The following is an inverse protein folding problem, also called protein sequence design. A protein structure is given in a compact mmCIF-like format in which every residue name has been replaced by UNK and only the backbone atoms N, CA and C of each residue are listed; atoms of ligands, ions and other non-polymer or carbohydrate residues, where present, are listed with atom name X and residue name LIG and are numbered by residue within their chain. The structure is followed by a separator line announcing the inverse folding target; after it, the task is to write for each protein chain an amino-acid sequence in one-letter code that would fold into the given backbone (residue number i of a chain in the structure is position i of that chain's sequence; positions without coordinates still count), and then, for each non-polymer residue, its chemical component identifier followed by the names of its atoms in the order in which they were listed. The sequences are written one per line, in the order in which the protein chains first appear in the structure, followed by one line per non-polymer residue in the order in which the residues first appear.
data_IF_365178733899
#
_entry.id   IF_365178733899
#
_cell.length_a   1.000
_cell.length_b   1.000
_cell.length_c   1.000
_cell.angle_alpha   90.00
_cell.angle_beta   90.00
_cell.angle_gamma   90.00
#
_symmetry.space_group_name_H-M   'P 1'
#
loop_
_entity.id
_entity.type
_entity.pdbx_description
1 polymer ?
#
# COMPACT_ATOMS: atom_id res chain seq x y z
N UNK A 1 -13.77 -8.76 11.95
CA UNK A 1 -14.95 -8.27 11.78
C UNK A 1 -15.36 -7.99 13.86
N UNK A 2 -14.89 -6.86 14.56
CA UNK A 2 -15.21 -6.92 15.87
C UNK A 2 -16.75 -6.83 16.10
N UNK A 3 -17.79 -7.05 15.41
CA UNK A 3 -19.08 -7.31 15.64
C UNK A 3 -19.53 -9.06 14.96
N UNK A 4 -19.93 -9.78 15.84
CA UNK A 4 -20.37 -10.78 15.87
C UNK A 4 -21.74 -10.93 15.48
N UNK A 5 -21.94 -11.87 14.23
CA UNK A 5 -23.11 -12.03 13.31
C UNK A 5 -24.45 -11.77 14.08
N UNK A 6 -24.60 -12.56 15.21
CA UNK A 6 -26.06 -12.00 16.15
C UNK A 6 -25.89 -10.91 16.80
N UNK A 7 -25.21 -9.74 16.68
CA UNK A 7 -25.12 -8.60 16.94
C UNK A 7 -25.88 -7.10 16.03
N UNK A 8 -25.57 -7.82 14.49
CA UNK A 8 -26.50 -7.16 13.67
C UNK A 8 -27.66 -7.26 13.75
N UNK A 9 -28.91 -6.06 13.45
CA UNK A 9 -30.03 -6.20 13.78
C UNK A 9 -30.47 -7.27 12.37
N UNK A 10 -31.85 -7.68 12.58
CA UNK A 10 -32.08 -8.71 12.33
C UNK A 10 -32.65 -8.29 10.79
N UNK A 11 -32.79 -7.46 10.40
CA UNK A 11 -33.36 -6.76 8.93
C UNK A 11 -32.13 -5.65 8.33
N UNK A 12 -30.82 -6.32 8.53
CA UNK A 12 -29.18 -6.11 8.08
C UNK A 12 -28.73 -6.74 7.01
N UNK A 13 -28.08 -6.42 6.04
CA UNK A 13 -27.87 -6.97 4.94
C UNK A 13 -26.74 -7.68 5.24
N UNK A 14 -25.79 -7.50 6.63
CA UNK A 14 -25.17 -8.53 6.95
C UNK A 14 -25.86 -9.93 7.51
N UNK A 15 -27.17 -10.03 7.94
CA UNK A 15 -27.44 -10.87 7.92
C UNK A 15 -28.33 -11.92 6.91
N UNK A 16 -28.20 -11.31 5.62
CA UNK A 16 -28.98 -11.92 4.58
C UNK A 16 -27.74 -12.73 3.92
N UNK A 17 -28.01 -14.00 4.31
CA UNK A 17 -27.16 -15.12 3.69
C UNK A 17 -26.86 -15.39 2.13
N UNK A 18 -28.31 -15.14 1.65
CA UNK A 18 -27.92 -14.83 0.16
C UNK A 18 -27.67 -13.69 -0.78
N UNK A 19 -27.73 -12.61 -0.06
CA UNK A 19 -26.56 -10.88 -0.02
C UNK A 19 -25.40 -11.33 0.19
N UNK A 20 -24.78 -11.72 1.38
CA UNK A 20 -23.57 -11.75 1.43
C UNK A 20 -23.11 -12.98 0.81
N UNK A 21 -23.31 -13.96 0.23
CA UNK A 21 -22.70 -14.61 -0.43
C UNK A 21 -22.61 -14.43 -1.60
N UNK A 22 -23.76 -13.42 -2.36
CA UNK A 22 -23.64 -12.86 -3.50
C UNK A 22 -22.43 -11.65 -3.91
N UNK A 23 -22.49 -10.88 -2.72
CA UNK A 23 -21.86 -9.80 -2.19
C UNK A 23 -19.98 -10.35 -2.32
N UNK A 24 -19.43 -11.47 -1.82
CA UNK A 24 -18.35 -11.91 -1.73
C UNK A 24 -18.18 -12.20 -3.07
N UNK A 25 -18.70 -13.39 -3.93
CA UNK A 25 -19.18 -13.72 -5.08
C UNK A 25 -18.41 -12.78 -6.29
N UNK A 26 -19.43 -11.17 -6.11
CA UNK A 26 -19.44 -10.49 -6.92
C UNK A 26 -18.12 -9.18 -6.24
N UNK A 27 -17.79 -9.62 -5.54
CA UNK A 27 -16.39 -8.31 -4.93
C UNK A 27 -15.45 -9.11 -5.10
N UNK A 28 -15.17 -10.66 -5.27
CA UNK A 28 -14.11 -11.27 -5.62
C UNK A 28 -13.62 -11.35 -7.22
N UNK A 29 -14.89 -11.36 -8.05
CA UNK A 29 -14.65 -10.93 -9.44
C UNK A 29 -14.10 -9.74 -9.98
N UNK A 30 -14.68 -8.54 -9.27
CA UNK A 30 -14.31 -7.42 -9.58
C UNK A 30 -12.62 -7.13 -9.27
N UNK A 31 -12.20 -7.49 -7.56
CA UNK A 31 -10.60 -7.67 -7.35
C UNK A 31 -9.96 -8.62 -8.09
N UNK A 32 -10.45 -9.31 -8.98
CA UNK A 32 -9.25 -10.03 -10.07
C UNK A 32 -9.66 -9.64 -11.24
N UNK A 33 -10.57 -9.01 -11.61
CA UNK A 33 -11.00 -8.20 -12.81
C UNK A 33 -9.62 -7.18 -13.22
N UNK A 34 -9.92 -6.64 -12.00
CA UNK A 34 -9.03 -5.60 -11.50
C UNK A 34 -7.44 -5.51 -11.43
N UNK A 35 -6.86 -6.83 -10.75
CA UNK A 35 -5.58 -7.28 -10.85
C UNK A 35 -5.35 -7.63 -12.14
N UNK A 36 -6.24 -8.12 -12.93
CA UNK A 36 -5.97 -8.93 -14.54
C UNK A 36 -5.77 -7.96 -15.49
N UNK A 37 -6.74 -6.38 -14.84
CA UNK A 37 -5.97 -5.38 -16.25
C UNK A 37 -4.91 -4.72 -15.73
N UNK A 38 -4.38 -4.56 -14.16
CA UNK A 38 -3.33 -4.17 -13.81
C UNK A 38 -2.18 -5.16 -14.67
N UNK A 39 -2.12 -5.95 -14.64
CA UNK A 39 -1.44 -7.02 -15.03
C UNK A 39 -1.46 -6.73 -16.47
N UNK A 40 -2.20 -6.88 -17.28
CA UNK A 40 -2.37 -6.26 -18.66
C UNK A 40 -1.99 -4.77 -18.97
N UNK A 41 -2.27 -4.30 -18.66
CA UNK A 41 -1.40 -2.63 -17.85
C UNK A 41 -0.27 -2.80 -18.37
N UNK A 42 0.54 -3.43 -18.03
CA UNK A 42 1.93 -3.90 -17.73
C UNK A 42 2.85 -4.99 -18.08
N UNK A 43 2.00 -5.42 -19.86
CA UNK A 43 2.30 -6.33 -20.42
C UNK A 43 2.85 -7.92 -19.77
N UNK A 44 1.98 -7.84 -18.28
CA UNK A 44 1.77 -9.44 -17.80
C UNK A 44 0.54 -10.13 -18.24
N UNK A 45 -0.47 -9.43 -19.05
CA UNK A 45 -1.76 -9.77 -19.34
C UNK A 45 -1.71 -11.40 -19.75
N UNK A 46 -3.09 -11.97 -19.72
CA UNK A 46 -3.78 -13.20 -20.75
C UNK A 46 -3.09 -13.05 -21.99
N UNK A 47 -2.71 -14.41 -22.58
CA UNK A 47 -2.65 -15.64 -22.13
C UNK A 47 -1.71 -15.79 -21.18
N UNK A 48 -2.20 -16.65 -20.36
CA UNK A 48 -0.17 -16.77 -19.16
C UNK A 48 0.34 -18.20 -19.67
N UNK A 49 1.38 -17.07 -20.52
CA UNK A 49 3.05 -18.39 -20.67
C UNK A 49 3.55 -18.47 -19.50
N UNK A 50 4.36 -19.25 -19.21
CA UNK A 50 4.96 -19.90 -18.03
C UNK A 50 5.62 -18.56 -17.74
N UNK A 51 6.67 -18.19 -18.81
CA UNK A 51 7.38 -16.30 -18.75
C UNK A 51 6.59 -15.22 -17.95
N UNK A 52 5.21 -15.24 -18.65
CA UNK A 52 4.56 -14.14 -18.01
C UNK A 52 4.09 -14.33 -16.22
N UNK A 53 3.85 -15.70 -16.35
CA UNK A 53 3.20 -16.06 -15.11
C UNK A 53 4.42 -15.63 -13.98
N UNK A 54 5.48 -16.38 -14.45
CA UNK A 54 7.20 -15.87 -13.45
C UNK A 54 7.05 -14.54 -13.59
N UNK A 55 7.44 -13.42 -14.57
CA UNK A 55 7.21 -11.96 -14.29
C UNK A 55 6.44 -11.37 -13.26
N UNK A 56 4.96 -12.20 -13.46
CA UNK A 56 3.78 -11.63 -12.17
C UNK A 56 4.48 -11.70 -11.42
N UNK A 57 4.10 -13.06 -10.79
CA UNK A 57 5.08 -13.26 -9.22
C UNK A 57 6.16 -12.24 -8.82
N UNK A 58 6.94 -12.13 -9.76
CA UNK A 58 8.54 -11.48 -9.71
C UNK A 58 7.96 -9.90 -8.85
N UNK A 59 6.87 -9.17 -10.30
CA UNK A 59 7.43 -7.95 -10.19
C UNK A 59 5.76 -7.97 -8.77
N UNK A 60 4.49 -9.02 -8.62
CA UNK A 60 3.78 -8.13 -7.82
C UNK A 60 3.40 -9.06 -6.49
N UNK A 61 4.34 -9.73 -6.30
CA UNK A 61 4.35 -10.48 -5.05
C UNK A 61 4.85 -9.84 -4.08
N UNK A 62 3.90 -9.65 -2.63
CA UNK A 62 4.18 -9.09 -1.38
C UNK A 62 4.17 -10.36 -0.72
N UNK A 63 5.36 -10.16 -0.23
CA UNK A 63 5.68 -11.06 1.30
C UNK A 63 5.00 -11.29 2.26
N UNK A 64 4.20 -12.07 2.81
CA UNK A 64 3.52 -12.26 4.39
C UNK A 64 4.71 -12.97 5.07
N UNK A 65 4.92 -11.99 6.34
CA UNK A 65 5.87 -13.11 7.43
C UNK A 65 4.97 -12.72 8.87
N UNK A 66 5.96 -13.45 9.71
CA UNK A 66 5.34 -13.42 10.59
C UNK A 66 5.49 -12.31 11.93
N UNK A 67 6.65 -11.97 11.22
CA UNK A 67 7.02 -10.59 12.24
C UNK A 67 7.35 -10.76 13.36
N UNK A 68 8.30 -11.81 14.02
CA UNK A 68 8.26 -12.20 15.37
C UNK A 68 9.78 -11.72 15.58
N UNK A 69 9.59 -11.01 17.21
CA UNK A 69 11.55 -10.59 17.30
C UNK A 69 12.49 -11.84 17.14
N UNK A 70 12.28 -12.62 16.65
CA UNK A 70 13.28 -13.84 15.83
C UNK A 70 13.47 -13.72 14.38
N UNK A 71 12.58 -12.56 13.85
CA UNK A 71 13.24 -12.58 12.35
C UNK A 71 13.58 -11.06 12.20
N UNK A 72 14.70 -11.01 11.75
CA UNK A 72 15.60 -10.04 11.33
C UNK A 72 15.45 -8.81 9.85
N UNK A 73 15.77 -7.61 9.92
CA UNK A 73 15.66 -7.56 8.53
C UNK A 73 16.82 -8.00 7.37
N UNK A 74 18.06 -8.83 8.01
CA UNK A 74 18.74 -10.12 7.75
C UNK A 74 17.65 -10.90 6.76
N UNK A 75 16.38 -11.51 7.64
CA UNK A 75 15.61 -12.63 7.18
C UNK A 75 14.45 -12.09 6.03
N UNK A 76 14.13 -10.80 5.69
CA UNK A 76 13.77 -9.97 4.94
C UNK A 76 14.38 -9.89 3.69
N UNK A 77 16.03 -9.52 3.76
CA UNK A 77 16.59 -9.71 2.59
C UNK A 77 16.94 -11.56 1.98
N UNK A 78 16.57 -11.95 3.06
CA UNK A 78 16.98 -13.81 2.61
C UNK A 78 15.95 -14.47 1.69
N UNK A 79 14.49 -13.75 2.32
CA UNK A 79 13.20 -13.86 1.59
C UNK A 79 13.07 -13.63 0.55
N UNK A 80 13.88 -12.39 0.26
CA UNK A 80 13.89 -12.07 -1.43
C UNK A 80 14.35 -13.12 -2.21
N UNK A 81 13.85 -13.34 -2.94
CA UNK A 81 14.12 -14.49 -3.82
C UNK A 81 15.15 -13.52 -4.71
N UNK A 82 16.32 -13.90 -5.02
CA UNK A 82 17.02 -13.55 -5.99
C UNK A 82 16.76 -13.65 -7.39
N UNK A 83 15.89 -12.05 -7.53
CA UNK A 83 14.67 -11.60 -8.20
C UNK A 83 13.35 -10.67 -8.00
N UNK A 84 13.84 -10.57 -6.39
CA UNK A 84 12.97 -9.44 -5.64
C UNK A 84 11.10 -9.68 -5.44
N UNK A 85 10.82 -9.30 -5.04
CA UNK A 85 9.52 -8.56 -4.44
C UNK A 85 8.90 -7.34 -4.95
N UNK A 86 7.18 -7.72 -4.27
CA UNK A 86 6.70 -6.50 -4.66
C UNK A 86 6.52 -5.67 -3.48
N UNK A 87 6.87 -5.95 -2.40
CA UNK A 87 7.02 -5.51 -0.72
C UNK A 87 6.50 -6.78 -0.17
N UNK A 88 6.51 -6.34 1.17
CA UNK A 88 6.69 -7.31 2.23
C UNK A 88 5.44 -6.98 3.36
N UNK A 89 4.99 -7.34 4.11
CA UNK A 89 3.94 -7.12 5.06
C UNK A 89 3.56 -7.84 6.72
N UNK A 90 3.48 -8.04 7.62
CA UNK A 90 3.21 -8.89 8.96
C UNK A 90 2.13 -9.53 8.39
N UNK A 91 1.87 -11.04 8.58
CA UNK A 91 0.45 -11.62 9.16
C UNK A 91 -0.66 -10.93 9.67
N UNK A 92 0.04 -10.35 10.92
CA UNK A 92 -0.78 -9.35 11.58
C UNK A 92 -0.87 -7.88 11.13
N UNK A 93 -0.42 -7.10 10.70
CA UNK A 93 -0.86 -6.23 9.62
C UNK A 93 -1.78 -6.38 8.01
N UNK A 94 -1.66 -7.90 7.59
CA UNK A 94 -2.47 -7.78 6.85
C UNK A 94 -4.17 -8.58 7.23
N UNK A 95 -4.13 -8.54 8.67
CA UNK A 95 -4.93 -9.05 9.34
C UNK A 95 -5.69 -7.43 9.61
N UNK A 96 -5.15 -6.86 10.17
CA UNK A 96 -5.41 -5.17 10.67
C UNK A 96 -5.79 -4.50 9.46
N UNK A 97 -5.17 -4.68 8.26
CA UNK A 97 -5.66 -3.74 7.04
C UNK A 97 -7.27 -4.81 6.70
N UNK A 98 -7.12 -5.80 6.45
CA UNK A 98 -8.15 -6.49 6.07
C UNK A 98 -9.33 -5.93 6.92
N UNK A 99 -9.35 -5.89 8.35
CA UNK A 99 -10.05 -5.41 9.06
C UNK A 99 -10.59 -3.75 8.87
N UNK A 100 -9.71 -2.86 8.76
CA UNK A 100 -9.76 -1.77 8.39
C UNK A 100 -10.78 -1.36 7.04
N UNK A 101 -10.52 -2.09 5.70
CA UNK A 101 -11.75 -2.28 4.61
C UNK A 101 -13.08 -3.14 5.17
N UNK A 102 -12.87 -3.78 5.91
CA UNK A 102 -14.15 -4.65 6.12
C UNK A 102 -14.55 -3.48 7.19
N UNK A 103 -14.34 -2.71 7.66
CA UNK A 103 -15.06 -1.71 8.90
C UNK A 103 -15.41 -0.76 8.07
N UNK A 104 -14.70 -0.09 7.40
CA UNK A 104 -15.50 1.11 5.83
C UNK A 104 -16.28 0.20 5.28
N UNK A 105 -16.53 -1.07 4.73
CA UNK A 105 -17.46 -1.90 4.07
C UNK A 105 -18.60 -1.47 4.84
N UNK A 106 -18.48 -1.79 5.80
CA UNK A 106 -19.87 -2.26 6.98
C UNK A 106 -20.22 -0.76 7.56
N UNK A 107 -19.57 -0.23 8.05
CA UNK A 107 -20.18 1.32 8.20
C UNK A 107 -20.36 2.26 7.35
N UNK A 108 -20.03 2.38 5.71
CA UNK A 108 -19.79 3.09 4.48
C UNK A 108 -18.87 4.50 5.27
N UNK A 109 -17.83 3.75 5.58
CA UNK A 109 -16.66 5.16 6.49
C UNK A 109 -16.01 5.35 5.17
N UNK A 110 -15.13 6.42 5.36
CA UNK A 110 -14.16 7.25 4.75
C UNK A 110 -13.08 6.22 4.49
N UNK A 111 -12.17 6.11 3.28
CA UNK A 111 -10.74 5.33 3.50
C UNK A 111 -9.69 6.25 2.82
N UNK A 112 -9.24 6.69 4.01
CA UNK A 112 -8.39 7.85 4.05
C UNK A 112 -6.60 7.21 3.77
N UNK A 113 -5.98 7.57 2.25
CA UNK A 113 -4.44 7.50 2.22
C UNK A 113 -4.04 8.57 2.61
N UNK A 114 -2.96 8.90 3.35
CA UNK A 114 -2.28 9.79 3.55
C UNK A 114 -0.65 10.20 3.03
N UNK A 115 0.22 10.55 2.10
CA UNK A 115 1.03 10.72 2.04
C UNK A 115 2.23 11.51 2.44
N UNK A 116 3.29 11.30 3.16
CA UNK A 116 4.17 12.33 3.27
C UNK A 116 5.42 11.76 2.86
N UNK A 117 6.60 12.89 2.12
CA UNK A 117 7.43 12.21 1.75
C UNK A 117 8.50 13.61 0.79
N UNK A 118 9.49 12.82 0.35
CA UNK A 118 10.25 14.25 -0.15
C UNK A 118 9.84 14.42 -2.13
N UNK A 119 10.71 14.81 -2.55
CA UNK A 119 9.94 15.86 -4.28
C UNK A 119 9.85 14.57 -5.11
N UNK A 120 10.04 13.04 -4.99
CA UNK A 120 9.24 12.71 -6.29
C UNK A 120 8.06 11.97 -5.17
N UNK A 121 8.17 12.04 -4.36
CA UNK A 121 6.50 11.55 -3.45
C UNK A 121 5.27 12.90 -3.93
N UNK A 122 6.09 14.34 -3.83
CA UNK A 122 5.34 14.93 -3.67
C UNK A 122 4.89 15.16 -5.80
N UNK A 123 6.15 14.53 -6.57
CA UNK A 123 5.54 14.36 -7.95
C UNK A 123 6.29 15.61 -8.60
N UNK A 124 7.29 16.24 -8.11
CA UNK A 124 8.37 16.53 -8.81
C UNK A 124 8.50 15.91 -9.95
N UNK A 125 9.13 16.88 -10.77
CA UNK A 125 9.05 16.65 -12.78
C UNK A 125 7.81 15.71 -13.56
N UNK A 126 6.65 15.59 -12.29
CA UNK A 126 5.45 14.23 -12.85
C UNK A 126 4.77 15.18 -13.80
N UNK A 127 3.58 15.82 -14.29
CA UNK A 127 2.72 16.27 -15.25
C UNK A 127 1.70 16.55 -13.79
N UNK A 128 1.06 17.13 -13.72
CA UNK A 128 -0.07 17.79 -12.50
C UNK A 128 -0.65 16.21 -11.79
N UNK A 129 -1.35 15.65 -12.63
CA UNK A 129 -2.11 14.30 -12.43
C UNK A 129 -1.57 12.80 -12.71
N UNK A 130 -0.20 12.92 -12.34
CA UNK A 130 1.10 11.84 -12.93
C UNK A 130 1.73 11.18 -11.80
N UNK A 131 1.84 12.05 -10.24
CA UNK A 131 2.35 11.61 -9.09
C UNK A 131 1.91 9.94 -8.49
N UNK A 132 2.66 9.50 -8.61
CA UNK A 132 2.06 7.68 -8.23
C UNK A 132 1.06 8.06 -7.21
N UNK A 133 0.90 8.64 -5.93
CA UNK A 133 -0.44 8.46 -5.07
C UNK A 133 -1.57 8.75 -5.80
N UNK A 134 -1.90 9.78 -6.98
CA UNK A 134 -2.74 9.95 -7.61
C UNK A 134 -2.90 9.01 -8.70
N UNK A 135 -2.28 8.58 -9.50
CA UNK A 135 -2.57 6.80 -10.45
C UNK A 135 -2.80 6.03 -9.66
N UNK A 136 -2.48 5.70 -8.01
CA UNK A 136 -3.10 4.66 -6.83
C UNK A 136 -4.34 5.26 -6.95
N UNK A 137 -4.56 6.17 -6.52
CA UNK A 137 -6.05 6.57 -6.51
C UNK A 137 -7.17 6.40 -7.45
N UNK A 138 -7.11 6.52 -8.61
CA UNK A 138 -7.97 6.67 -9.96
C UNK A 138 -7.76 5.14 -10.49
N UNK A 139 -6.98 4.35 -9.87
CA UNK A 139 -7.05 2.80 -10.48
C UNK A 139 -8.03 2.24 -8.49
N UNK A 140 -7.70 2.80 -7.65
CA UNK A 140 -8.59 1.98 -6.67
C UNK A 140 -9.86 2.47 -6.58
N UNK A 141 -10.34 4.17 -6.61
CA UNK A 141 -11.26 4.83 -6.35
C UNK A 141 -12.51 3.93 -7.10
N UNK A 142 -12.52 3.44 -8.18
CA UNK A 142 -13.60 2.62 -8.58
C UNK A 142 -13.75 1.27 -7.91
N UNK A 143 -12.58 0.83 -7.45
CA UNK A 143 -13.30 -0.66 -6.67
C UNK A 143 -13.99 -0.41 -5.46
N UNK A 144 -13.39 1.19 -4.42
CA UNK A 144 -13.91 1.04 -3.21
C UNK A 144 -15.20 1.89 -3.54
N UNK A 145 -15.54 2.63 -4.59
CA UNK A 145 -16.98 3.25 -4.57
C UNK A 145 -17.99 1.59 -5.07
N UNK A 146 -17.48 1.28 -5.75
CA UNK A 146 -17.95 -0.18 -5.74
C UNK A 146 -18.39 -1.14 -4.59
N UNK A 147 -17.28 -1.08 -3.31
CA UNK A 147 -18.32 -1.35 -2.20
C UNK A 147 -18.17 -0.48 -1.15
N UNK A 148 -19.09 0.55 -1.52
CA UNK A 148 -19.59 1.90 -1.01
C UNK A 148 -18.80 2.57 -0.23
N UNK A 149 -17.33 2.36 -0.58
CA UNK A 149 -16.34 3.49 0.25
C UNK A 149 -16.02 4.63 -0.33
N UNK A 150 -15.82 5.62 0.01
CA UNK A 150 -15.61 6.68 -0.58
C UNK A 150 -13.42 6.77 0.28
N UNK A 151 -12.92 6.54 -1.04
CA UNK A 151 -11.81 6.80 -1.44
C UNK A 151 -11.01 7.96 -1.49
N UNK A 152 -10.43 8.59 -0.31
CA UNK A 152 -9.54 9.98 -0.24
C UNK A 152 -8.00 9.51 -0.08
N UNK A 153 -7.63 10.73 -1.22
CA UNK A 153 -5.69 9.95 -1.18
C UNK A 153 -5.45 12.02 -0.96
N UNK A 154 -4.50 11.83 -0.04
CA UNK A 154 -3.95 13.25 0.07
C UNK A 154 -2.42 12.97 0.41
N UNK A 155 -1.93 13.61 -0.66
CA UNK A 155 -0.57 13.82 -1.37
C UNK A 155 0.02 15.40 -0.14
N UNK A 156 0.63 14.84 0.64
CA UNK A 156 1.46 16.04 1.21
C UNK A 156 2.76 15.94 1.54
N UNK A 157 3.39 15.39 0.77
CA UNK A 157 5.12 15.08 0.59
C UNK A 157 5.54 16.45 -0.19
N UNK A 158 6.42 16.98 0.66
CA UNK A 158 7.40 18.10 0.08
C UNK A 158 8.55 17.75 0.07
N UNK A 159 9.01 18.51 -1.21
CA UNK A 159 11.04 18.74 -1.77
C UNK A 159 11.60 19.40 -1.08
N UNK A 160 12.35 19.22 -0.19
CA UNK A 160 13.81 19.88 0.50
C UNK A 160 13.53 19.35 1.75
N UNK A 161 12.36 19.25 2.75
CA UNK A 161 12.17 19.45 3.78
C UNK A 161 12.38 17.47 4.32
N UNK A 162 12.77 17.45 5.32
CA UNK A 162 13.51 15.90 6.24
C UNK A 162 11.80 15.58 6.96
N UNK A 163 11.91 14.72 7.48
CA UNK A 163 10.87 13.90 8.48
C UNK A 163 11.08 14.74 9.58
N UNK A 164 11.64 15.03 10.44
CA UNK A 164 11.63 16.03 11.49
C UNK A 164 10.43 17.33 11.03
N UNK A 165 10.76 17.98 9.95
CA UNK A 165 9.81 18.85 9.69
C UNK A 165 8.55 18.63 9.87
N UNK A 166 8.23 17.23 8.83
CA UNK A 166 6.66 16.58 8.56
C UNK A 166 6.18 16.07 9.60
N UNK A 167 6.82 15.81 10.74
CA UNK A 167 6.62 15.20 12.02
C UNK A 167 5.82 16.09 12.70
N UNK A 168 6.84 17.29 13.15
CA UNK A 168 5.62 18.72 14.11
C UNK A 168 4.51 19.10 13.74
N UNK A 169 3.55 18.55 14.04
CA UNK A 169 2.35 18.86 13.86
C UNK A 169 1.37 17.76 13.07
N UNK A 170 2.11 16.66 12.81
CA UNK A 170 1.40 15.99 12.01
C UNK A 170 -0.01 15.28 11.91
N UNK A 171 -0.41 15.35 12.87
CA UNK A 171 -1.35 15.19 13.01
C UNK A 171 -2.63 16.58 12.31
N UNK A 172 -2.40 17.54 12.41
CA UNK A 172 -3.05 18.65 11.53
C UNK A 172 -2.42 18.64 10.25
N UNK A 173 -1.31 18.38 10.04
CA UNK A 173 -1.39 18.28 8.79
C UNK A 173 -1.20 17.18 7.60
N UNK A 174 -1.49 16.05 7.97
CA UNK A 174 -1.72 14.79 6.95
C UNK A 174 -3.20 14.26 7.89
N UNK A 175 -3.61 15.36 8.39
CA UNK A 175 -5.07 14.80 9.19
C UNK A 175 -4.83 13.75 9.99
N UNK A 176 -6.40 13.37 11.22
CA UNK A 176 -6.26 12.37 12.12
C UNK A 176 -7.35 11.52 12.18
N UNK A 177 -7.69 11.25 10.39
CA UNK A 177 -8.35 9.93 10.39
C UNK A 177 -8.07 9.33 8.93
N UNK A 178 -6.72 8.91 9.19
CA UNK A 178 -5.72 8.23 7.75
C UNK A 178 -5.45 6.64 8.15
N UNK A 179 -6.43 6.35 7.09
CA UNK A 179 -6.54 4.45 7.71
C UNK A 179 -5.31 3.98 6.80
N UNK A 180 -4.43 4.89 6.15
CA UNK A 180 -3.23 4.49 5.22
C UNK A 180 -1.91 5.59 5.86
N UNK A 181 -1.04 6.10 6.53
CA UNK A 181 -0.24 6.80 6.08
C UNK A 181 1.40 6.24 5.68
N UNK A 182 1.44 6.58 4.53
CA UNK A 182 2.31 6.09 4.18
C UNK A 182 3.67 7.51 4.20
N UNK A 183 5.45 6.96 3.97
CA UNK A 183 5.96 7.40 4.47
C UNK A 183 7.14 7.28 3.45
N UNK A 184 7.36 8.12 2.23
CA UNK A 184 8.38 8.37 1.36
C UNK A 184 9.62 9.46 1.14
N UNK A 185 10.42 9.52 2.44
CA UNK A 185 11.39 10.47 2.77
C UNK A 185 12.89 10.20 2.72
N UNK A 186 13.05 8.94 2.06
CA UNK A 186 14.33 8.05 2.26
C UNK A 186 15.44 8.91 1.57
N UNK A 187 15.17 9.68 0.41
CA UNK A 187 16.25 10.13 0.11
C UNK A 187 16.97 11.87 0.51
N UNK A 188 15.75 12.07 1.42
CA UNK A 188 16.06 13.37 1.99
C UNK A 188 16.62 13.01 3.47
N UNK A 189 16.82 11.78 4.25
CA UNK A 189 17.56 10.93 5.00
C UNK A 189 18.90 11.15 5.58
N UNK A 190 19.49 11.45 6.37
CA UNK A 190 20.94 10.92 6.63
C UNK A 190 20.82 9.69 7.43
N UNK A 191 21.64 8.85 7.12
CA UNK A 191 21.74 7.71 8.24
C UNK A 191 22.26 8.27 9.24
N UNK A 192 21.08 7.15 10.45
CA UNK A 192 21.14 7.66 11.57
C UNK A 192 19.43 8.74 11.75
N UNK A 193 18.65 8.77 10.74
CA UNK A 193 17.32 9.82 11.09
C UNK A 193 16.56 8.80 11.95
N UNK A 194 16.43 7.57 12.13
CA UNK A 194 15.71 6.26 12.76
C UNK A 194 14.88 6.88 13.97
N UNK A 195 15.13 7.95 14.81
CA UNK A 195 14.45 9.05 15.84
C UNK A 195 13.26 9.63 15.04
N UNK A 196 13.85 10.36 13.96
CA UNK A 196 12.85 11.60 13.43
C UNK A 196 11.76 10.48 12.31
N UNK A 197 12.26 9.53 11.88
CA UNK A 197 11.32 8.31 11.49
C UNK A 197 10.31 7.72 12.18
N UNK A 198 10.81 7.35 13.26
CA UNK A 198 10.02 7.20 14.85
C UNK A 198 9.01 7.46 15.05
N UNK A 199 9.33 9.05 15.67
CA UNK A 199 8.85 10.01 15.81
C UNK A 199 7.70 10.78 14.73
N UNK A 200 7.58 10.77 13.45
CA UNK A 200 6.75 10.71 12.20
C UNK A 200 5.30 9.76 12.64
N UNK A 201 5.85 8.38 12.77
CA UNK A 201 4.84 7.31 12.89
C UNK A 201 4.28 7.45 14.42
N UNK A 202 4.97 7.54 15.27
CA UNK A 202 4.33 7.80 16.54
C UNK A 202 3.51 9.25 16.80
N UNK A 203 3.79 10.17 16.22
CA UNK A 203 2.78 10.99 16.04
C UNK A 203 1.62 11.12 15.19
N UNK A 204 1.80 10.18 14.33
CA UNK A 204 0.35 9.53 13.70
C UNK A 204 -0.58 9.00 14.48
N UNK A 205 -0.10 7.83 15.33
CA UNK A 205 -0.78 6.57 16.73
C UNK A 205 -1.27 7.76 17.08
N UNK A 206 -0.20 9.02 18.20
CA UNK A 206 -0.85 9.82 19.14
C UNK A 206 -1.66 11.21 18.67
N UNK A 207 -1.75 11.72 17.85
CA UNK A 207 -2.37 12.94 16.76
C UNK A 207 -4.10 12.39 16.32
N UNK A 208 -4.49 10.94 15.77
CA UNK A 208 -5.32 10.79 15.07
C UNK A 208 -6.30 9.67 15.72
N UNK A 209 -7.61 10.01 15.83
CA UNK A 209 -8.42 9.30 15.78
C UNK A 209 -8.56 7.62 15.68
N UNK A 210 -7.59 7.15 14.64
CA UNK A 210 -7.51 5.80 14.44
C UNK A 210 -6.11 5.65 13.97
N UNK A 211 -5.70 4.34 14.40
CA UNK A 211 -4.35 4.00 14.36
C UNK A 211 -4.14 3.71 13.04
N UNK A 212 -3.38 4.91 12.21
CA UNK A 212 -3.39 3.78 10.50
C UNK A 212 -2.62 2.70 10.31
N UNK A 213 -2.67 2.47 9.27
CA UNK A 213 -1.50 1.23 8.63
C UNK A 213 -0.52 2.00 7.80
N UNK A 214 0.94 1.80 8.73
CA UNK A 214 1.50 2.02 8.03
C UNK A 214 2.81 1.67 6.43
N UNK A 215 2.81 2.45 5.63
CA UNK A 215 3.59 1.92 4.59
C UNK A 215 4.82 2.94 4.31
N UNK A 216 6.12 1.76 4.24
CA UNK A 216 7.45 2.94 3.77
C UNK A 216 7.52 2.72 2.14
N UNK A 217 8.51 3.26 2.04
CA UNK A 217 9.30 2.81 0.64
C UNK A 217 10.68 2.97 0.80
N UNK A 218 11.29 2.06 0.57
CA UNK A 218 12.96 1.77 0.18
C UNK A 218 13.64 0.75 1.98
N UNK A 219 12.77 0.67 2.82
CA UNK A 219 13.42 -0.19 3.83
C UNK A 219 14.84 0.58 4.39
N UNK A 220 14.59 2.07 5.13
CA UNK A 220 15.50 2.62 5.55
C UNK A 220 15.47 2.44 6.76
N UNK A 221 14.55 2.71 7.40
CA UNK A 221 14.25 2.45 8.34
C UNK A 221 13.62 0.76 9.39
N UNK A 222 14.29 0.65 10.62
CA UNK A 222 13.63 -0.57 10.90
C UNK A 222 11.77 -0.50 10.66
N UNK A 223 11.26 -0.96 10.46
CA UNK A 223 9.75 -0.76 10.31
C UNK A 223 9.23 -2.12 10.93
N UNK A 224 10.31 -3.49 10.89
CA UNK A 224 9.65 -4.36 11.65
C UNK A 224 10.21 -4.48 12.99
N UNK A 225 11.03 -4.08 13.23
CA UNK A 225 11.44 -3.31 14.85
C UNK A 225 9.75 -2.11 15.25
N UNK A 226 9.51 -1.22 14.83
CA UNK A 226 8.58 -0.14 15.09
C UNK A 226 7.37 -1.26 15.23
N UNK A 227 7.10 -2.20 14.19
CA UNK A 227 5.59 -2.65 14.43
C UNK A 227 5.61 -3.70 15.66
N UNK A 228 6.74 -4.52 15.94
CA UNK A 228 6.87 -5.22 17.13
C UNK A 228 7.13 -4.48 17.96
N UNK A 229 7.51 -3.21 18.15
CA UNK A 229 7.66 -2.73 19.79
C UNK A 229 6.40 -1.97 19.87
N UNK A 230 5.79 -1.33 19.42
CA UNK A 230 4.24 -0.65 19.03
C UNK A 230 3.07 -1.28 18.75
N UNK A 231 3.31 -2.95 18.30
CA UNK A 231 2.12 -3.49 18.23
C UNK A 231 1.23 -2.88 16.65
N UNK A 232 2.36 -2.03 15.90
CA UNK A 232 1.50 -1.36 14.98
C UNK A 232 1.46 -2.19 13.51
N UNK A 233 0.09 -2.18 12.28
CA UNK A 233 0.26 -2.68 11.69
C UNK A 233 1.10 -1.74 10.22
N UNK A 234 2.07 -2.56 9.45
CA UNK A 234 3.76 -2.04 8.70
C UNK A 234 3.51 -2.76 7.61
N UNK A 235 3.81 -2.02 6.69
CA UNK A 235 4.15 -3.07 5.55
C UNK A 235 5.30 -1.92 4.38
N UNK A 236 6.29 -2.57 3.93
CA UNK A 236 6.94 -2.17 2.94
C UNK A 236 6.99 -1.98 1.72
N UNK A 237 7.39 -1.31 0.75
CA UNK A 237 7.55 -1.78 -0.79
C UNK A 237 8.67 -1.34 -0.81
N UNK A 238 9.84 -3.16 -1.32
CA UNK A 238 10.74 -2.97 -1.75
C UNK A 238 11.16 -2.96 -3.23
N UNK A 239 11.99 -2.91 -3.59
CA UNK A 239 12.50 -2.09 -5.28
C UNK A 239 11.86 -2.84 -6.61
N UNK A 240 10.80 -3.90 -6.15
CA UNK A 240 9.49 -4.43 -6.87
C UNK A 240 9.07 -3.93 -8.22
N UNK A 241 9.62 -2.78 -8.27
CA UNK A 241 9.29 -1.51 -9.23
C UNK A 241 10.58 -1.79 -10.34
N UNK A 242 11.36 -2.52 -10.33
CA UNK A 242 12.94 -2.38 -10.68
C UNK A 242 13.04 -4.07 -11.78
N UNK A 243 12.64 -5.27 -11.12
CA UNK A 243 12.80 -6.60 -11.06
C UNK A 243 11.83 -7.11 -11.94
N UNK A 244 10.94 -6.60 -12.34
CA UNK A 244 10.26 -7.46 -13.60
C UNK A 244 9.57 -6.76 -14.87
N UNK A 245 10.38 -5.29 -14.78
CA UNK A 245 10.34 -4.93 -15.80
C UNK A 245 11.47 -5.20 -17.04
N UNK A 246 10.71 -5.30 -18.66
CA UNK A 246 11.95 -5.50 -19.13
C UNK A 246 12.76 -4.44 -19.41
N UNK A 247 14.11 -4.39 -18.77
CA UNK A 247 15.12 -3.41 -19.44
C UNK A 247 15.21 -2.99 -20.95
N UNK A 248 14.99 -1.45 -21.03
CA UNK A 248 15.01 -1.65 -22.57
C UNK A 248 16.09 -1.29 -22.92
N UNK A 249 16.22 -2.25 -24.21
CA UNK A 249 18.06 -2.13 -25.06
C UNK A 249 18.04 -1.30 -26.69
N UNK A 250 17.00 -0.89 -26.75
CA UNK A 250 16.10 -0.09 -27.94
C UNK A 250 15.51 0.86 -28.11
N UNK A 251 15.14 1.56 -28.71
CA UNK A 251 13.74 2.87 -28.89
C UNK A 251 12.63 2.02 -29.76
N UNK A 252 13.19 1.16 -30.49
CA UNK A 252 12.07 0.40 -31.33
C UNK A 252 11.67 -0.67 -30.23
N UNK A 253 12.32 -1.32 -29.36
CA UNK A 253 11.73 -2.40 -28.49
C UNK A 253 10.80 -1.19 -27.14
N UNK A 254 11.16 -0.36 -27.10
CA UNK A 254 10.52 0.50 -26.39
C UNK A 254 9.07 0.53 -26.56
N UNK A 255 8.87 1.11 -28.25
CA UNK A 255 7.57 1.26 -28.82
C UNK A 255 6.69 0.08 -28.92
N UNK A 256 7.44 -1.34 -28.75
CA UNK A 256 6.69 -2.45 -28.47
C UNK A 256 6.08 -3.00 -27.48
N UNK A 257 6.80 -2.07 -26.05
CA UNK A 257 6.40 -2.33 -24.94
C UNK A 257 4.90 -1.27 -24.37
N UNK A 258 4.04 -2.14 -23.48
CA UNK A 258 2.99 -1.56 -22.93
C UNK A 258 3.69 -0.08 -22.67
N UNK A 259 2.63 0.66 -22.78
CA UNK A 259 2.95 2.34 -22.28
C UNK A 259 3.39 2.33 -21.01
N UNK A 260 2.68 1.78 -19.53
CA UNK A 260 3.48 1.96 -18.17
C UNK A 260 4.48 1.02 -18.17
N UNK A 261 5.18 0.63 -18.91
CA UNK A 261 6.19 -0.62 -18.77
C UNK A 261 7.14 0.08 -19.70
N UNK A 262 7.27 1.37 -20.62
CA UNK A 262 8.15 2.64 -21.31
C UNK A 262 9.23 2.52 -20.77
N UNK A 263 10.29 2.26 -19.73
CA UNK A 263 11.00 2.55 -19.01
C UNK A 263 12.68 2.03 -19.92
#
# INVERSE_FOLDING_TARGET
CDVPNPAFPINSWQRDAKYVEQFLLEGLKLVNRTKEAIYAEYGAGYPLTEEIRQRREVMFRTGILNCTAAETSQDINKMAPAGGRGGWMCESSLDGLVRRILHAIITQDDFTIALGGHSVAAGHDNHFAQSYLHQSHRVLEPVFARLGIQLTSRNLAHGGLGTLQSSLGSGDIYGRENDILMWDSSMTESRGSDAYIELFHRQAVLSGNRVPFFLDEQGYYDFMGFAIKYDADVASFSRAGDQGFLVSTSEQQVKSLPWASQY
#
